data_IF_205137522038
#
_entry.id   IF_205137522038
#
_cell.length_a   1.000
_cell.length_b   1.000
_cell.length_c   1.000
_cell.angle_alpha   90.00
_cell.angle_beta   90.00
_cell.angle_gamma   90.00
#
_symmetry.space_group_name_H-M   'P 1'
#
loop_
_entity.id
_entity.type
_entity.pdbx_description
1 polymer ?
#
# COMPACT_ATOMS: atom_id res chain seq x y z
N UNK A 1 2.96 -14.19 -0.20
CA UNK A 1 2.25 -12.84 -0.23
C UNK A 1 2.33 -12.86 -2.10
N UNK A 2 1.16 -12.69 -3.01
CA UNK A 2 1.44 -13.04 -4.20
C UNK A 2 1.57 -11.67 -4.35
N UNK A 3 2.62 -11.15 -5.01
CA UNK A 3 2.76 -9.87 -5.96
C UNK A 3 1.77 -9.51 -7.54
N UNK A 4 0.79 -9.66 -7.39
CA UNK A 4 0.15 -9.37 -8.56
C UNK A 4 -0.63 -8.04 -9.03
N UNK A 5 -0.35 -7.35 -7.96
CA UNK A 5 -0.72 -5.58 -8.18
C UNK A 5 0.03 -4.97 -9.35
N UNK A 6 0.20 -4.11 -10.04
CA UNK A 6 0.13 -3.50 -11.01
C UNK A 6 0.78 -1.83 -10.45
N UNK A 7 1.86 -1.43 -11.12
CA UNK A 7 1.88 -0.50 -10.48
C UNK A 7 0.78 1.23 -9.91
N UNK A 8 0.84 1.36 -9.12
CA UNK A 8 -0.18 2.42 -8.45
C UNK A 8 -1.12 1.57 -7.82
N UNK A 9 -1.14 0.25 -7.76
CA UNK A 9 -2.38 -0.49 -7.30
C UNK A 9 -2.30 -0.23 -5.25
N UNK A 10 -4.02 0.44 -5.36
CA UNK A 10 -3.85 0.05 -3.81
C UNK A 10 -3.74 -1.16 -2.55
N UNK A 11 -2.42 -0.63 -1.84
CA UNK A 11 -2.66 -2.06 -0.75
C UNK A 11 -3.49 -1.80 0.36
N UNK A 12 -3.65 -2.79 0.89
CA UNK A 12 -4.81 -2.73 1.87
C UNK A 12 -4.47 -3.53 3.28
N UNK A 13 -4.96 -2.74 3.99
CA UNK A 13 -4.38 -3.63 5.25
C UNK A 13 -5.98 -4.20 6.39
N UNK A 14 -6.10 -5.54 6.90
CA UNK A 14 -7.29 -5.44 7.40
C UNK A 14 -6.93 -5.64 8.71
N UNK A 15 -7.76 -5.04 9.25
CA UNK A 15 -7.98 -5.02 10.77
C UNK A 15 -8.81 -6.22 11.26
N UNK A 16 -9.51 -6.55 12.43
CA UNK A 16 -9.39 -8.17 13.27
C UNK A 16 -11.34 -8.09 12.77
N UNK A 17 -11.82 -7.08 12.28
CA UNK A 17 -13.34 -7.12 12.02
C UNK A 17 -13.09 -7.10 10.44
N UNK A 18 -12.11 -7.55 9.79
CA UNK A 18 -12.57 -7.25 8.44
C UNK A 18 -12.65 -6.60 7.86
N UNK A 19 -12.28 -4.87 8.34
CA UNK A 19 -12.33 -3.87 7.72
C UNK A 19 -11.28 -3.18 6.80
N UNK A 20 -10.74 -3.04 5.43
CA UNK A 20 -9.81 -2.53 4.83
C UNK A 20 -9.61 -1.01 4.76
N UNK A 21 -8.40 -0.64 5.08
CA UNK A 21 -7.53 0.25 5.09
C UNK A 21 -7.27 0.82 4.09
N UNK A 22 -6.93 1.70 3.59
CA UNK A 22 -5.44 2.19 2.71
C UNK A 22 -4.27 2.46 3.01
N UNK A 23 -3.80 1.40 3.06
CA UNK A 23 -2.11 1.61 3.59
C UNK A 23 -0.90 2.38 2.58
N UNK A 24 -0.85 1.85 1.34
CA UNK A 24 0.23 2.18 0.55
C UNK A 24 -0.62 2.39 -0.82
N UNK A 25 0.28 2.57 -2.20
CA UNK A 25 0.18 2.66 -3.13
C UNK A 25 1.72 2.15 -3.95
N UNK A 26 1.28 0.75 -4.92
CA UNK A 26 2.63 -0.07 -5.01
C UNK A 26 4.06 0.84 -6.40
N UNK A 27 4.78 1.03 -5.60
CA UNK A 27 5.56 1.46 -6.75
C UNK A 27 6.42 0.87 -7.69
N UNK A 28 6.84 -0.12 -7.31
CA UNK A 28 7.82 -0.78 -8.18
C UNK A 28 7.69 -2.44 -7.81
N UNK A 29 7.77 -3.31 -8.75
CA UNK A 29 8.41 -4.49 -8.59
C UNK A 29 10.08 -4.15 -8.69
N UNK A 30 10.28 -4.18 -7.27
CA UNK A 30 11.82 -4.57 -7.57
C UNK A 30 11.98 -6.17 -8.04
N UNK A 31 13.36 -6.15 -8.37
CA UNK A 31 13.32 -7.18 -9.63
C UNK A 31 12.93 -8.75 -9.12
N UNK A 32 12.24 -9.36 -9.78
CA UNK A 32 12.05 -11.36 -9.43
C UNK A 32 11.26 -11.54 -8.16
N UNK A 33 9.50 -11.42 -8.50
CA UNK A 33 8.39 -12.42 -7.80
C UNK A 33 8.71 -13.73 -8.34
N UNK A 34 9.03 -13.80 -9.21
CA UNK A 34 9.69 -15.27 -9.62
C UNK A 34 10.85 -16.25 -8.96
N UNK A 35 11.68 -15.14 -8.62
CA UNK A 35 13.25 -15.57 -8.05
C UNK A 35 12.62 -16.22 -6.11
N UNK A 36 11.53 -16.12 -5.68
CA UNK A 36 10.93 -16.81 -4.56
C UNK A 36 10.88 -17.71 -4.35
N UNK A 37 11.26 -18.74 -5.65
CA UNK A 37 10.61 -20.17 -5.89
C UNK A 37 12.10 -21.14 -5.59
N UNK A 38 13.78 -20.04 -4.81
CA UNK A 38 14.57 -20.90 -4.96
C UNK A 38 15.35 -20.69 -3.35
N UNK A 39 14.59 -19.95 -2.58
CA UNK A 39 15.38 -19.63 -0.90
C UNK A 39 13.94 -18.64 -0.30
N UNK A 40 14.14 -18.65 0.52
CA UNK A 40 13.19 -17.50 1.64
C UNK A 40 14.08 -16.28 1.96
N UNK A 41 14.09 -15.56 0.91
CA UNK A 41 14.30 -14.28 0.33
C UNK A 41 12.34 -13.67 0.50
N UNK A 42 12.52 -12.46 1.56
CA UNK A 42 11.06 -12.14 1.64
C UNK A 42 11.61 -10.95 0.58
N UNK A 43 10.57 -10.96 -0.89
CA UNK A 43 10.11 -10.06 -1.46
C UNK A 43 9.71 -8.75 -0.84
N UNK A 44 10.50 -7.46 -0.66
CA UNK A 44 10.01 -6.27 -0.33
C UNK A 44 9.72 -6.03 -1.46
N UNK A 45 8.64 -5.40 -1.60
CA UNK A 45 7.81 -4.50 -2.73
C UNK A 45 8.22 -3.19 -1.65
N UNK A 46 8.51 -2.11 -3.12
CA UNK A 46 8.45 -1.04 -2.63
C UNK A 46 7.03 -0.34 -2.67
N UNK A 47 6.33 0.48 -1.99
CA UNK A 47 5.28 1.55 -2.05
C UNK A 47 4.94 2.81 -0.74
N UNK A 48 4.61 3.51 -1.85
CA UNK A 48 4.36 4.67 -1.15
C UNK A 48 3.29 4.91 0.19
N UNK A 49 3.71 4.89 1.24
CA UNK A 49 2.81 4.93 2.45
C UNK A 49 1.96 6.28 2.35
N UNK A 50 0.45 5.61 1.72
CA UNK A 50 -0.30 7.00 2.02
C UNK A 50 -0.79 8.11 3.36
N UNK A 51 -0.39 7.61 4.44
CA UNK A 51 -0.08 8.03 5.44
C UNK A 51 0.33 9.36 6.01
N UNK A 52 1.54 9.35 4.86
CA UNK A 52 3.06 11.06 4.55
C UNK A 52 2.14 11.81 3.39
N UNK A 53 0.79 11.31 2.74
CA UNK A 53 0.50 11.86 1.47
C UNK A 53 -1.26 13.09 2.58
N UNK A 54 -1.76 12.41 3.92
CA UNK A 54 -3.07 12.95 3.91
C UNK A 54 -3.22 14.26 3.64
N UNK A 55 -2.25 15.32 4.41
CA UNK A 55 -2.69 16.54 4.10
C UNK A 55 -2.83 16.34 2.80
N UNK A 56 -2.47 16.26 1.88
CA UNK A 56 -2.25 16.40 0.13
C UNK A 56 -3.79 16.35 -0.28
N UNK A 57 -3.92 14.73 0.33
CA UNK A 57 -5.01 14.35 -0.52
C UNK A 57 -6.38 14.89 0.05
N UNK A 58 -6.27 15.54 1.69
CA UNK A 58 -7.32 16.29 2.02
C UNK A 58 -7.74 17.50 1.54
N UNK A 59 -6.58 17.58 1.05
CA UNK A 59 -6.85 19.37 0.36
C UNK A 59 -7.18 19.41 -1.09
N UNK A 60 -7.06 18.02 -1.69
CA UNK A 60 -7.79 17.83 -2.88
C UNK A 60 -9.24 17.72 -2.88
N UNK A 61 -9.11 16.87 -1.94
CA UNK A 61 -10.72 16.06 -1.63
C UNK A 61 -11.64 17.06 -0.87
N UNK A 62 -11.39 18.44 -0.57
CA UNK A 62 -11.77 19.03 -0.06
C UNK A 62 -12.60 18.63 2.03
N UNK A 63 -11.86 17.16 2.41
CA UNK A 63 -12.46 17.15 3.32
C UNK A 63 -11.32 16.63 4.60
N UNK A 64 -10.72 18.11 5.00
CA UNK A 64 -9.44 18.31 5.78
C UNK A 64 -10.08 17.20 7.22
N UNK A 65 -10.87 17.53 7.48
CA UNK A 65 -11.21 16.84 8.87
C UNK A 65 -11.43 15.34 9.05
N UNK A 66 -11.63 14.65 7.55
CA UNK A 66 -12.01 13.38 7.76
C UNK A 66 -11.05 12.20 7.21
N UNK A 67 -9.75 12.70 6.83
CA UNK A 67 -8.26 12.34 6.48
C UNK A 67 -7.48 11.35 8.28
N UNK A 68 -7.65 12.04 9.17
CA UNK A 68 -6.97 11.87 10.24
C UNK A 68 -8.07 10.55 10.73
N UNK A 69 -7.09 9.39 11.20
CA UNK A 69 -7.38 8.00 10.99
C UNK A 69 -7.45 7.88 13.04
N UNK A 70 -8.81 8.30 13.14
CA UNK A 70 -8.87 7.78 14.71
C UNK A 70 -8.17 6.79 15.41
#
# INVERSE_FOLDING_TARGET
MSFQGKHGAPLFQYNRAGQATLFGAFVDRDLDCSRSSKGNKAITGSFTDVRKHLDWICNLTGKINSCYFS
#
